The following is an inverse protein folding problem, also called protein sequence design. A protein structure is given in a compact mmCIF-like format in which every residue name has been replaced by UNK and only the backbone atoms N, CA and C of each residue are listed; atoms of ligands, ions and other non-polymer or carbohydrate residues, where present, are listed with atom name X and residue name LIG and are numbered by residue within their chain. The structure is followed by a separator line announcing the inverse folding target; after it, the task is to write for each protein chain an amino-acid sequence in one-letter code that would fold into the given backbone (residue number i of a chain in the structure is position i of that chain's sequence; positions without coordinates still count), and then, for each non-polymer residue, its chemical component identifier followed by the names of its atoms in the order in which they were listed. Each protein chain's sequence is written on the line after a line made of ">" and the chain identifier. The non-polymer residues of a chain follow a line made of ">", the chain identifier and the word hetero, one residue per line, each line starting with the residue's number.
data_IF_612523486163
#
_entry.id   IF_612523486163
#
_cell.length_a   1.000
_cell.length_b   1.000
_cell.length_c   1.000
_cell.angle_alpha   90.00
_cell.angle_beta   90.00
_cell.angle_gamma   90.00
#
_symmetry.space_group_name_H-M   'P 1'
#
loop_
_entity.id
_entity.type
_entity.pdbx_description
1 polymer ?
#
# COMPACT_ATOMS: atom_id res chain seq x y z
N UNK A 1 -4.33 -4.94 -30.81
CA UNK A 1 -3.78 -6.38 -30.47
C UNK A 1 -4.84 -6.82 -29.32
N UNK A 2 -5.10 -8.24 -29.66
CA UNK A 2 -6.05 -8.66 -28.55
C UNK A 2 -5.68 -9.28 -27.31
N UNK A 3 -5.24 -8.31 -26.34
CA UNK A 3 -4.40 -8.97 -25.05
C UNK A 3 -5.37 -10.01 -23.94
N UNK A 4 -5.40 -11.14 -24.66
CA UNK A 4 -6.12 -12.01 -23.30
C UNK A 4 -5.07 -12.05 -22.24
N UNK A 5 -5.66 -12.11 -21.21
CA UNK A 5 -5.08 -11.70 -19.66
C UNK A 5 -4.86 -13.20 -19.15
N UNK A 6 -4.10 -13.76 -18.95
CA UNK A 6 -4.09 -15.02 -17.90
C UNK A 6 -4.09 -13.98 -15.96
N UNK A 7 -4.61 -14.49 -15.61
CA UNK A 7 -4.92 -14.14 -13.80
C UNK A 7 -5.27 -15.87 -12.96
N UNK A 8 -4.46 -15.39 -12.27
CA UNK A 8 -5.60 -16.30 -10.58
C UNK A 8 -5.95 -15.51 -9.82
N UNK A 9 -6.79 -16.10 -9.47
CA UNK A 9 -7.41 -15.30 -8.09
C UNK A 9 -7.22 -16.76 -6.74
N UNK A 10 -6.24 -16.22 -5.81
CA UNK A 10 -6.44 -16.98 -4.53
C UNK A 10 -7.70 -16.73 -3.29
N UNK A 11 -7.74 -17.39 -2.61
CA UNK A 11 -8.86 -16.94 -1.50
C UNK A 11 -7.75 -16.50 -0.32
N UNK A 12 -8.32 -15.61 0.39
CA UNK A 12 -7.68 -14.63 1.57
C UNK A 12 -7.21 -15.37 2.45
N UNK A 13 -5.84 -16.18 2.59
CA UNK A 13 -5.53 -16.85 4.02
C UNK A 13 -4.68 -16.36 4.55
N UNK A 14 -4.95 -16.23 5.98
CA UNK A 14 -3.66 -16.20 6.87
C UNK A 14 -3.11 -16.93 8.25
N UNK A 15 -2.09 -17.13 8.33
CA UNK A 15 -1.33 -18.08 8.77
C UNK A 15 -1.94 -18.48 9.86
N UNK A 16 -2.17 -19.91 10.35
CA UNK A 16 -2.56 -20.81 11.41
C UNK A 16 -2.69 -19.87 12.77
N UNK A 17 -1.02 -19.93 12.75
CA UNK A 17 -0.29 -19.35 14.10
C UNK A 17 -1.29 -18.15 14.35
N UNK A 18 -1.39 -18.02 15.90
CA UNK A 18 -2.25 -17.33 16.10
C UNK A 18 -3.88 -16.86 15.79
N UNK A 19 -4.53 -15.89 15.98
CA UNK A 19 -5.92 -15.71 16.10
C UNK A 19 -6.58 -15.20 14.08
N UNK A 20 -6.55 -16.00 13.32
CA UNK A 20 -6.50 -15.19 11.96
C UNK A 20 -7.85 -14.90 12.10
N UNK A 21 -9.28 -14.78 12.62
CA UNK A 21 -10.04 -14.02 13.24
C UNK A 21 -9.92 -12.71 13.27
N UNK A 22 -8.46 -12.32 14.18
CA UNK A 22 -8.47 -11.11 14.59
C UNK A 22 -7.99 -10.76 13.46
N UNK A 23 -6.84 -11.21 13.00
CA UNK A 23 -6.09 -10.60 11.41
C UNK A 23 -6.97 -9.65 10.57
N UNK A 24 -8.22 -10.76 9.92
CA UNK A 24 -9.25 -10.55 9.29
C UNK A 24 -10.18 -9.00 9.81
N UNK A 25 -10.15 -8.73 10.64
CA UNK A 25 -10.39 -7.48 11.74
C UNK A 25 -9.85 -6.49 11.75
N UNK A 26 -8.66 -7.07 11.66
CA UNK A 26 -7.94 -5.86 11.79
C UNK A 26 -7.42 -4.23 11.44
N UNK A 27 -8.29 -4.30 10.28
CA UNK A 27 -9.04 -3.16 9.41
C UNK A 27 -9.47 -3.89 8.32
N UNK A 28 -9.35 -3.61 6.97
CA UNK A 28 -9.63 -4.48 5.63
C UNK A 28 -9.21 -6.03 5.97
N UNK A 29 -9.95 -6.79 5.24
CA UNK A 29 -9.34 -8.30 5.14
C UNK A 29 -7.86 -8.44 3.94
N UNK A 30 -8.04 -7.89 2.76
CA UNK A 30 -7.44 -7.77 1.77
C UNK A 30 -5.99 -6.87 2.31
N UNK A 31 -6.68 -5.93 3.20
CA UNK A 31 -5.07 -4.61 3.61
C UNK A 31 -4.52 -5.37 4.54
N UNK A 32 -5.00 -6.19 5.41
CA UNK A 32 -4.45 -7.04 6.88
C UNK A 32 -3.35 -8.90 6.28
N UNK A 33 -3.92 -9.10 5.62
CA UNK A 33 -3.14 -10.26 4.37
C UNK A 33 -2.23 -9.55 3.80
N UNK A 34 -1.76 -8.20 3.62
CA UNK A 34 -0.89 -7.73 3.05
C UNK A 34 0.12 -7.64 4.27
N UNK A 35 0.41 -8.10 5.08
CA UNK A 35 1.18 -8.17 6.18
C UNK A 35 1.82 -9.73 6.16
N UNK A 36 1.14 -10.60 5.57
CA UNK A 36 2.25 -12.17 5.59
C UNK A 36 1.89 -12.72 3.83
N UNK A 37 1.81 -11.81 3.05
CA UNK A 37 2.10 -12.01 1.56
C UNK A 37 3.40 -13.12 1.76
N UNK A 38 4.71 -12.18 2.50
CA UNK A 38 5.81 -13.21 2.36
C UNK A 38 5.56 -14.67 2.85
N UNK A 39 5.01 -15.30 3.60
CA UNK A 39 4.70 -16.38 4.00
C UNK A 39 3.56 -17.50 3.55
N UNK A 40 2.61 -16.30 2.65
CA UNK A 40 1.53 -17.48 2.17
C UNK A 40 2.17 -17.58 0.18
N UNK A 41 2.86 -16.49 -0.12
CA UNK A 41 3.48 -16.06 -1.31
C UNK A 41 4.64 -16.91 -1.62
N UNK A 42 5.02 -18.35 -0.81
CA UNK A 42 6.35 -18.73 -0.49
C UNK A 42 7.09 -19.05 -1.88
N UNK A 43 6.59 -18.98 -3.02
CA UNK A 43 7.52 -19.59 -4.49
C UNK A 43 7.17 -18.16 -5.04
N UNK A 44 7.19 -17.18 -4.63
CA UNK A 44 6.91 -15.56 -5.27
C UNK A 44 8.15 -15.40 -4.72
N UNK A 45 9.06 -14.51 -5.48
CA UNK A 45 10.27 -13.76 -4.78
C UNK A 45 9.99 -12.33 -4.85
N UNK A 46 8.71 -11.91 -5.34
CA UNK A 46 8.39 -10.06 -5.57
C UNK A 46 7.04 -9.71 -6.26
N UNK A 47 6.52 -8.60 -5.41
CA UNK A 47 5.41 -8.24 -6.06
C UNK A 47 5.30 -6.49 -5.76
N UNK A 48 4.01 -6.43 -6.83
CA UNK A 48 3.54 -5.01 -6.24
C UNK A 48 2.26 -5.02 -5.62
N UNK A 49 1.92 -4.74 -4.64
CA UNK A 49 0.91 -4.80 -3.64
C UNK A 49 -0.22 -3.24 -3.90
N UNK A 50 -1.21 -3.28 -4.36
CA UNK A 50 -2.11 -2.16 -4.53
C UNK A 50 -3.14 -2.51 -3.85
N UNK A 51 -4.04 -1.39 -3.12
CA UNK A 51 -5.24 -1.46 -2.81
C UNK A 51 -6.37 -1.21 -3.86
N UNK A 52 -7.42 -2.05 -3.74
CA UNK A 52 -8.68 -1.85 -4.77
C UNK A 52 -9.14 -0.77 -5.25
N UNK A 53 -8.87 0.17 -4.67
CA UNK A 53 -9.35 1.09 -5.40
C UNK A 53 -8.29 2.32 -5.50
N UNK A 54 -7.33 1.72 -6.15
CA UNK A 54 -6.26 2.14 -7.39
C UNK A 54 -6.19 1.98 -8.41
N UNK A 55 -5.87 3.37 -9.57
CA UNK A 55 -5.48 3.14 -10.82
C UNK A 55 -4.28 3.69 -11.16
N UNK A 56 -3.81 3.04 -11.96
CA UNK A 56 -2.67 4.08 -13.21
C UNK A 56 -3.03 4.61 -13.89
N UNK A 57 -2.59 5.43 -13.50
CA UNK A 57 -2.69 6.49 -15.15
C UNK A 57 -1.34 6.35 -15.53
N UNK A 58 -0.07 5.84 -15.29
CA UNK A 58 0.93 5.63 -16.17
C UNK A 58 1.48 4.02 -16.61
N UNK A 59 2.51 3.79 -17.59
CA UNK A 59 2.84 2.57 -16.97
C UNK A 59 3.07 1.50 -15.56
N UNK A 60 2.48 0.39 -15.66
CA UNK A 60 3.03 -0.19 -14.50
C UNK A 60 4.17 -0.54 -13.89
N UNK A 61 5.14 -0.72 -15.28
CA UNK A 61 6.30 -1.11 -15.47
C UNK A 61 7.08 0.61 -14.79
N UNK A 62 6.87 1.65 -14.48
CA UNK A 62 7.75 2.59 -14.01
C UNK A 62 7.49 2.19 -12.20
N UNK A 63 6.53 1.48 -11.74
CA UNK A 63 6.31 2.07 -10.90
C UNK A 63 7.57 0.71 -10.18
N UNK A 64 7.90 -0.78 -10.76
CA UNK A 64 8.52 -1.62 -11.02
C UNK A 64 9.24 -1.78 -10.78
N UNK A 65 10.19 -0.85 -11.57
CA UNK A 65 11.30 -0.43 -12.18
C UNK A 65 11.75 0.35 -10.62
N UNK A 66 11.17 0.35 -9.95
CA UNK A 66 12.13 0.99 -8.42
C UNK A 66 12.40 -0.47 -7.93
N UNK A 67 12.36 -1.39 -7.97
CA UNK A 67 12.69 -2.35 -7.50
C UNK A 67 14.59 -2.64 -7.95
N UNK A 68 14.76 -2.02 -9.34
CA UNK A 68 16.44 -1.40 -9.56
C UNK A 68 16.83 -0.75 -8.47
N UNK A 69 16.50 0.67 -8.31
CA UNK A 69 16.91 1.79 -7.10
C UNK A 69 17.13 1.16 -5.50
N UNK A 70 16.32 0.17 -5.40
CA UNK A 70 16.67 -0.56 -3.82
C UNK A 70 18.35 -0.82 -4.02
N UNK A 71 18.86 -0.38 -2.76
CA UNK A 71 20.09 -0.83 -2.31
C UNK A 71 20.08 -2.68 -1.61
N UNK A 72 20.95 -2.92 -1.90
CA UNK A 72 20.80 -4.44 -0.98
C UNK A 72 20.22 -4.74 0.60
N UNK A 73 20.02 -3.88 1.40
CA UNK A 73 19.43 -3.88 2.45
C UNK A 73 17.90 -3.63 2.23
N UNK A 74 17.37 -3.11 1.38
CA UNK A 74 16.08 -2.48 1.45
C UNK A 74 15.04 -4.12 0.37
N UNK A 75 13.93 -3.81 1.27
CA UNK A 75 13.28 -5.09 1.18
C UNK A 75 12.09 -4.49 0.57
N UNK A 76 10.95 -3.48 1.04
CA UNK A 76 10.06 -2.90 0.09
C UNK A 76 10.31 -1.06 -0.19
N UNK A 77 9.14 -0.97 -0.55
CA UNK A 77 9.02 0.59 -0.87
C UNK A 77 7.47 0.84 -1.15
N UNK A 78 7.37 2.13 -0.96
CA UNK A 78 6.12 3.03 -0.19
C UNK A 78 6.33 4.28 -1.02
N UNK A 79 5.43 4.76 -0.66
CA UNK A 79 5.46 7.01 -0.58
C UNK A 79 5.36 7.71 1.06
N UNK A 80 5.61 8.27 1.32
CA UNK A 80 4.91 9.01 2.29
C UNK A 80 3.60 8.99 2.48
N UNK A 81 3.44 8.70 3.43
CA UNK A 81 1.66 9.08 4.27
C UNK A 81 1.25 10.71 3.20
N UNK A 82 2.30 11.65 3.73
CA UNK A 82 1.91 13.03 3.68
C UNK A 82 3.34 13.44 3.22
N UNK A 83 3.25 14.60 2.36
CA UNK A 83 4.38 15.47 1.98
C UNK A 83 4.79 16.59 2.49
N UNK A 84 3.56 17.32 3.18
CA UNK A 84 3.74 18.57 4.29
C UNK A 84 3.63 17.98 5.78
N UNK A 85 4.71 18.45 6.64
CA UNK A 85 4.89 18.22 8.04
C UNK A 85 3.54 18.90 8.67
N UNK A 86 2.77 19.87 8.28
CA UNK A 86 2.19 20.61 9.01
C UNK A 86 0.74 20.14 8.95
N UNK A 87 0.49 18.77 8.07
CA UNK A 87 -1.12 18.18 7.85
C UNK A 87 -0.79 16.61 7.96
N UNK A 88 0.05 16.23 7.96
CA UNK A 88 0.37 14.97 8.19
C UNK A 88 -0.42 13.78 9.44
N UNK A 89 -0.80 13.17 9.36
CA UNK A 89 -1.87 12.28 10.36
C UNK A 89 -0.61 11.88 11.39
N UNK A 90 0.22 11.22 11.11
CA UNK A 90 1.02 10.71 11.77
C UNK A 90 1.78 11.43 12.85
N UNK A 91 2.54 12.04 11.93
CA UNK A 91 3.01 13.29 13.04
C UNK A 91 2.50 14.45 13.99
N UNK A 92 0.81 14.61 13.80
CA UNK A 92 -0.03 15.21 14.44
C UNK A 92 -0.46 14.05 15.53
N UNK A 93 -0.70 12.91 15.18
CA UNK A 93 -2.17 12.22 15.87
C UNK A 93 -1.31 11.01 16.62
N UNK A 94 -0.29 10.35 16.14
CA UNK A 94 0.42 9.27 16.06
C UNK A 94 0.31 8.86 17.10
N UNK A 95 0.48 7.81 18.13
CA UNK A 95 0.99 7.51 19.88
C UNK A 95 1.76 6.47 19.53
N UNK A 96 1.89 5.80 18.41
CA UNK A 96 3.01 4.69 18.16
C UNK A 96 4.60 5.01 17.23
N UNK A 97 5.05 4.21 17.13
CA UNK A 97 6.56 4.63 16.32
C UNK A 97 5.98 4.38 14.72
N UNK A 98 6.70 5.49 13.95
CA UNK A 98 6.21 5.28 13.12
C UNK A 98 7.62 5.47 11.85
N UNK A 99 7.49 5.40 10.50
CA UNK A 99 8.70 5.65 9.68
C UNK A 99 8.94 7.14 9.75
N UNK A 100 10.12 7.65 9.32
CA UNK A 100 10.94 8.97 9.37
C UNK A 100 9.57 10.23 10.25
N UNK A 101 9.63 11.20 9.12
CA UNK A 101 8.88 12.08 10.14
C UNK A 101 7.20 11.93 9.69
N UNK A 102 6.53 11.67 8.90
CA UNK A 102 5.54 11.66 7.65
C UNK A 102 5.02 10.50 8.45
N UNK A 103 5.40 9.34 8.58
CA UNK A 103 5.35 7.63 8.37
C UNK A 103 5.05 7.61 6.53
N UNK A 104 4.33 6.16 6.41
CA UNK A 104 4.63 6.12 5.14
C UNK A 104 2.87 5.11 4.79
N UNK A 105 2.46 5.15 3.49
CA UNK A 105 0.92 4.50 3.53
C UNK A 105 1.22 3.26 2.06
N UNK A 106 0.79 2.70 3.16
CA UNK A 106 0.83 1.09 2.64
C UNK A 106 0.05 0.79 1.05
N UNK A 107 -0.65 1.62 0.83
CA UNK A 107 -2.00 0.93 -0.41
C UNK A 107 -1.26 0.97 -1.85
N UNK A 108 0.00 1.11 -2.05
CA UNK A 108 0.81 0.99 -3.37
C UNK A 108 2.19 0.50 -2.81
N UNK A 109 2.80 -0.95 -2.79
CA UNK A 109 3.73 -1.23 -2.07
C UNK A 109 4.63 -2.46 -3.11
N UNK A 110 5.43 -1.68 -3.08
CA UNK A 110 6.65 -3.14 -3.82
C UNK A 110 7.14 -3.87 -2.37
N UNK A 111 7.52 -5.00 -2.85
CA UNK A 111 7.55 -6.08 -1.91
C UNK A 111 8.75 -7.25 -2.26
N UNK A 112 9.93 -6.83 -1.74
CA UNK A 112 10.66 -8.30 -2.03
C UNK A 112 10.46 -9.27 -1.36
N UNK A 113 9.43 -10.13 -2.10
CA UNK A 113 9.26 -11.40 -0.79
C UNK A 113 10.37 -12.29 -0.29
N UNK A 114 11.25 -12.49 -0.99
CA UNK A 114 13.00 -13.17 -0.64
C UNK A 114 13.51 -12.45 0.15
N UNK A 115 13.55 -11.31 0.25
CA UNK A 115 14.49 -10.35 1.40
C UNK A 115 13.51 -10.13 2.89
N UNK A 116 12.10 -10.06 2.33
CA UNK A 116 11.59 -9.92 3.70
C UNK A 116 11.57 -11.56 4.12
N UNK A 117 11.41 -12.80 3.31
CA UNK A 117 11.30 -13.76 4.39
C UNK A 117 12.69 -13.95 4.88
N UNK A 118 14.15 -13.65 4.49
CA UNK A 118 15.44 -13.42 4.94
C UNK A 118 15.50 -12.61 6.23
N UNK A 119 14.89 -11.70 6.41
CA UNK A 119 14.42 -10.70 7.39
C UNK A 119 13.35 -10.99 8.50
N UNK A 120 12.90 -12.08 8.22
CA UNK A 120 11.43 -13.12 9.32
C UNK A 120 10.33 -11.68 9.77
N UNK A 121 9.72 -11.03 8.41
CA UNK A 121 9.27 -10.07 8.44
C UNK A 121 8.06 -10.83 9.38
N UNK A 122 7.37 -11.87 8.97
CA UNK A 122 6.19 -12.37 9.82
C UNK A 122 6.26 -12.37 11.44
N UNK A 123 7.66 -12.41 11.69
CA UNK A 123 8.05 -12.45 13.30
C UNK A 123 7.55 -11.22 13.89
N UNK A 124 7.35 -9.81 13.22
CA UNK A 124 7.32 -8.87 13.63
C UNK A 124 5.94 -8.66 14.12
N UNK A 125 4.75 -9.21 13.27
CA UNK A 125 3.53 -8.58 13.29
C UNK A 125 3.25 -8.80 14.71
N UNK A 126 2.79 -9.96 14.95
CA UNK A 126 2.50 -10.23 15.93
C UNK A 126 2.82 -9.80 17.33
N UNK A 127 3.99 -9.61 17.78
CA UNK A 127 4.76 -8.78 18.64
C UNK A 127 4.22 -7.28 18.82
N UNK A 128 4.15 -6.88 17.69
CA UNK A 128 3.81 -4.95 16.85
C UNK A 128 2.24 -4.79 17.49
N UNK A 129 1.91 -6.06 17.20
CA UNK A 129 0.19 -5.69 17.47
C UNK A 129 -0.18 -5.88 18.84
N UNK A 130 0.27 -6.94 19.36
CA UNK A 130 -0.10 -6.83 21.22
C UNK A 130 0.34 -5.72 21.21
N UNK A 131 1.79 -5.48 21.05
CA UNK A 131 2.29 -4.11 21.86
C UNK A 131 1.42 -2.73 21.66
N UNK A 132 0.69 -2.58 20.49
CA UNK A 132 0.27 -1.34 20.02
C UNK A 132 -0.92 -0.90 19.82
N UNK A 133 -1.54 -2.53 19.64
CA UNK A 133 -3.45 -2.36 19.45
C UNK A 133 -4.47 -1.84 19.36
N UNK A 134 -3.77 -1.00 20.84
CA UNK A 134 -4.72 0.05 21.39
C UNK A 134 -4.55 1.64 21.33
N UNK A 135 -3.48 1.85 20.67
CA UNK A 135 -3.45 3.17 20.34
C UNK A 135 -2.76 3.12 18.21
N UNK A 136 -2.67 1.88 17.70
CA UNK A 136 -2.81 1.80 16.68
C UNK A 136 -4.23 2.47 15.47
N UNK A 137 -4.52 3.24 14.77
CA UNK A 137 -5.73 3.46 14.08
C UNK A 137 -5.80 3.31 12.41
N UNK A 138 -4.59 2.89 11.83
CA UNK A 138 -4.55 2.82 10.49
C UNK A 138 -4.02 0.93 10.32
N UNK A 139 -3.87 0.13 11.41
CA UNK A 139 -4.28 -1.76 11.52
C UNK A 139 -2.94 -2.03 10.90
N UNK A 140 -2.96 -2.57 9.74
CA UNK A 140 -1.81 -3.14 8.85
C UNK A 140 -0.87 -2.23 8.66
N UNK A 141 -1.16 -1.09 8.17
CA UNK A 141 -0.45 0.51 7.85
C UNK A 141 0.67 0.82 9.04
N UNK A 142 0.08 1.04 10.52
CA UNK A 142 0.32 0.75 11.46
C UNK A 142 1.45 0.11 11.95
N UNK A 143 1.49 -1.37 11.48
CA UNK A 143 2.59 -2.61 11.75
C UNK A 143 3.97 -1.94 10.75
N UNK A 144 3.11 -1.61 9.62
CA UNK A 144 4.05 -1.84 8.54
C UNK A 144 5.09 -0.58 9.28
N UNK A 145 4.36 0.50 9.03
CA UNK A 145 5.38 1.89 10.27
C UNK A 145 6.58 1.98 11.13
N UNK A 146 5.95 0.98 11.93
CA UNK A 146 6.47 0.33 13.24
C UNK A 146 7.66 -0.10 13.27
N UNK A 147 7.67 -1.19 12.47
CA UNK A 147 9.00 -1.94 11.51
C UNK A 147 9.75 -1.41 10.82
N UNK A 148 9.57 -0.06 10.12
CA UNK A 148 10.15 0.49 9.48
C UNK A 148 11.08 1.60 10.07
N UNK A 149 10.28 2.35 11.63
CA UNK A 149 10.39 2.75 12.39
C UNK A 149 11.64 2.17 13.16
N UNK A 150 12.11 1.00 13.27
CA UNK A 150 12.70 0.04 14.08
C UNK A 150 13.85 -0.22 12.69
N UNK A 151 13.74 -0.49 11.43
CA UNK A 151 14.87 -0.63 10.26
C UNK A 151 14.79 0.12 9.38
N UNK A 152 14.71 1.55 9.36
CA UNK A 152 14.57 2.29 8.63
C UNK A 152 15.40 2.21 7.20
N UNK A 153 16.63 1.65 7.29
CA UNK A 153 17.73 0.47 6.11
C UNK A 153 16.95 0.28 5.19
N UNK A 154 15.34 -0.63 5.71
CA UNK A 154 15.08 -1.58 4.69
C UNK A 154 14.08 -0.95 3.93
N UNK A 155 13.85 0.10 4.22
CA UNK A 155 12.79 0.90 3.31
C UNK A 155 13.45 2.00 2.24
N UNK A 156 12.84 1.91 1.26
CA UNK A 156 13.07 2.78 0.17
C UNK A 156 11.48 3.45 -0.26
N UNK A 157 11.95 4.51 -0.02
CA UNK A 157 10.56 5.90 -0.30
C UNK A 157 10.90 6.44 -1.69
N UNK A 158 9.96 6.11 -2.18
CA UNK A 158 9.40 6.70 -4.07
C UNK A 158 8.38 7.56 -4.19
N UNK A 159 8.57 8.14 -5.15
CA UNK A 159 7.75 9.96 -5.14
C UNK A 159 6.19 9.40 -5.03
N UNK A 160 5.96 10.12 -4.32
CA UNK A 160 4.38 10.78 -3.76
C UNK A 160 3.31 10.61 -5.56
N UNK A 161 4.12 10.91 -6.50
CA UNK A 161 3.34 10.88 -7.43
C UNK A 161 2.62 8.84 -8.14
N UNK A 162 3.52 7.84 -7.16
CA UNK A 162 3.13 6.59 -7.24
C UNK A 162 2.34 5.84 -6.29
N UNK A 163 1.19 7.04 -5.85
CA UNK A 163 0.61 6.50 -4.52
C UNK A 163 -0.46 8.32 -4.05
N UNK A 164 -1.05 8.76 -4.99
CA UNK A 164 -1.60 10.19 -5.18
C UNK A 164 -2.71 10.01 -4.70
N UNK A 165 -3.16 11.08 -3.69
CA UNK A 165 -4.22 10.95 -2.99
C UNK A 165 -4.70 12.16 -2.40
N UNK A 166 -6.26 12.32 -2.27
CA UNK A 166 -6.73 13.59 -2.32
C UNK A 166 -6.14 14.84 -1.13
N UNK A 167 -5.40 14.12 -0.02
CA UNK A 167 -4.31 14.61 1.16
C UNK A 167 -3.42 15.53 0.20
N UNK A 168 -2.91 15.42 -1.05
CA UNK A 168 -2.05 15.85 -1.67
C UNK A 168 -2.51 17.30 -2.40
N UNK A 169 -3.77 17.05 -2.75
CA UNK A 169 -4.13 18.39 -3.24
C UNK A 169 -5.28 18.80 -2.82
N UNK A 170 -5.61 19.12 -1.75
CA UNK A 170 -6.72 19.40 -0.91
C UNK A 170 -6.62 21.01 -0.71
N UNK A 171 -5.70 21.24 -0.31
CA UNK A 171 -5.82 22.81 -0.12
C UNK A 171 -4.77 23.59 -1.20
N UNK A 172 -3.53 22.73 -1.11
CA UNK A 172 -2.40 23.26 -2.57
C UNK A 172 -1.92 22.05 -2.90
N UNK A 173 -1.59 21.60 -4.12
CA UNK A 173 -0.57 20.44 -4.27
C UNK A 173 0.88 20.61 -3.89
N UNK A 174 0.78 19.84 -3.06
CA UNK A 174 2.08 19.23 -2.05
C UNK A 174 2.92 18.21 -2.82
N UNK A 175 2.37 17.86 -3.85
CA UNK A 175 3.46 16.38 -4.73
C UNK A 175 3.81 17.12 -5.61
N UNK A 176 5.28 17.77 -5.36
CA UNK A 176 5.94 18.20 -6.89
C UNK A 176 6.27 17.28 -7.83
N UNK A 177 6.48 15.81 -7.49
CA UNK A 177 6.35 14.57 -8.26
C UNK A 177 5.25 14.49 -9.29
N UNK A 178 4.25 15.06 -8.67
CA UNK A 178 3.51 14.88 -9.80
C UNK A 178 2.52 16.17 -10.46
N UNK A 179 3.06 17.12 -10.10
CA UNK A 179 2.93 18.54 -10.35
C UNK A 179 4.34 18.40 -11.87
N UNK A 180 5.06 18.11 -11.89
CA UNK A 180 6.29 18.20 -12.31
C UNK A 180 6.13 16.98 -14.27
N UNK A 181 5.61 15.92 -13.35
CA UNK A 181 5.64 14.39 -14.29
C UNK A 181 4.07 13.70 -14.35
N UNK A 182 3.12 14.74 -13.91
CA UNK A 182 1.73 14.12 -13.52
C UNK A 182 1.51 13.11 -12.69
N UNK A 183 0.78 12.49 -12.14
CA UNK A 183 0.10 11.15 -11.37
C UNK A 183 0.27 10.46 -12.44
N UNK A 184 0.96 9.31 -11.69
CA UNK A 184 1.43 7.97 -12.08
C UNK A 184 -0.05 6.82 -11.37
N UNK A 185 -0.04 6.63 -9.93
CA UNK A 185 -0.73 5.81 -9.55
C UNK A 185 -1.76 6.69 -8.56
N UNK A 186 -3.31 7.04 -9.17
CA UNK A 186 -4.17 7.29 -8.91
C UNK A 186 -4.76 6.78 -7.52
N UNK A 187 -4.49 7.01 -6.01
CA UNK A 187 -5.28 6.03 -5.38
C UNK A 187 -6.30 6.50 -4.50
N UNK A 188 -7.97 6.12 -4.71
CA UNK A 188 -9.40 6.81 -4.07
C UNK A 188 -9.40 6.08 -2.60
N UNK A 189 -8.33 6.61 -1.91
CA UNK A 189 -8.30 6.54 -0.72
C UNK A 189 -9.58 7.21 0.39
N UNK A 190 -10.10 6.74 1.13
CA UNK A 190 -11.28 7.38 2.39
C UNK A 190 -12.71 6.98 0.80
N UNK A 191 -12.75 6.41 -0.02
CA UNK A 191 -13.87 6.18 -0.82
C UNK A 191 -14.09 7.68 -1.53
N UNK A 192 -12.53 8.32 -2.27
CA UNK A 192 -12.83 9.56 -2.54
C UNK A 192 -13.11 9.48 -4.31
N UNK A 193 -13.34 8.18 -4.94
CA UNK A 193 -13.90 7.57 -6.28
C UNK A 193 -15.37 7.75 -6.49
N UNK A 194 -15.62 7.77 -4.96
CA UNK A 194 -17.19 7.11 -5.22
C UNK A 194 -18.11 8.69 -4.04
N UNK A 195 -16.90 9.90 -3.78
CA UNK A 195 -17.47 10.89 -3.06
C UNK A 195 -17.91 12.12 -3.92
N UNK A 196 -18.60 12.64 -3.89
CA UNK A 196 -19.33 13.86 -4.55
C UNK A 196 -18.45 15.02 -3.98
N UNK A 197 -17.53 15.01 -2.97
CA UNK A 197 -16.61 16.33 -2.46
C UNK A 197 -15.53 16.28 -2.94
N UNK A 198 -14.94 15.22 -3.85
CA UNK A 198 -14.08 14.78 -4.72
C UNK A 198 -14.47 14.85 -5.92
N UNK A 199 -14.90 15.83 -6.41
CA UNK A 199 -15.30 15.51 -7.85
C UNK A 199 -14.36 15.28 -9.34
N UNK A 200 -12.59 15.89 -8.65
CA UNK A 200 -11.76 15.18 -9.70
C UNK A 200 -11.41 13.59 -9.46
N UNK A 201 -11.60 13.48 -8.48
CA UNK A 201 -11.03 11.69 -8.50
C UNK A 201 -12.36 11.04 -8.90
N UNK A 202 -13.56 11.12 -8.63
CA UNK A 202 -15.03 10.53 -9.16
C UNK A 202 -15.48 10.82 -10.89
N UNK A 203 -14.58 11.95 -11.25
CA UNK A 203 -14.37 12.00 -13.00
C UNK A 203 -13.89 10.98 -13.38
N UNK A 204 -12.41 11.00 -12.99
CA UNK A 204 -11.31 10.36 -13.12
C UNK A 204 -11.78 8.69 -13.13
N UNK A 205 -12.44 7.97 -12.00
CA UNK A 205 -12.84 6.34 -11.81
C UNK A 205 -13.92 6.44 -12.80
N UNK A 206 -14.52 7.06 -13.30
CA UNK A 206 -15.57 7.02 -13.71
C UNK A 206 -15.41 6.86 -15.25
N UNK A 207 -14.49 7.75 -15.64
CA UNK A 207 -13.90 7.39 -17.51
C UNK A 207 -13.19 6.22 -17.04
N UNK A 208 -12.41 6.07 -16.44
CA UNK A 208 -11.80 4.68 -16.44
C UNK A 208 -12.82 3.46 -16.13
N UNK A 209 -13.73 3.44 -16.05
CA UNK A 209 -14.96 2.88 -15.90
C UNK A 209 -15.41 2.08 -17.13
N UNK A 210 -15.61 3.58 -18.12
CA UNK A 210 -16.23 3.33 -19.51
C UNK A 210 -14.84 2.81 -20.42
N UNK A 211 -13.70 2.50 -19.80
CA UNK A 211 -12.98 2.27 -20.94
C UNK A 211 -12.25 0.52 -20.15
N UNK A 212 -12.81 -0.19 -20.82
CA UNK A 212 -12.56 -1.23 -20.77
C UNK A 212 -10.89 -1.60 -20.56
N UNK A 213 -9.76 -1.09 -19.67
CA UNK A 213 -8.85 -1.53 -19.34
C UNK A 213 -8.59 -2.34 -18.79
N UNK A 214 -7.82 -3.53 -19.07
CA UNK A 214 -7.56 -4.94 -18.48
C UNK A 214 -6.25 -4.85 -17.45
N UNK A 215 -6.68 -4.65 -16.32
CA UNK A 215 -5.48 -5.05 -15.14
C UNK A 215 -5.22 -6.46 -14.84
N UNK A 216 -3.67 -6.81 -15.07
CA UNK A 216 -3.72 -8.07 -14.13
C UNK A 216 -3.28 -7.82 -12.82
N UNK A 217 -3.98 -8.31 -11.97
CA UNK A 217 -4.21 -8.15 -10.14
C UNK A 217 -4.58 -9.67 -9.78
N UNK A 218 -3.51 -9.61 -8.84
CA UNK A 218 -4.09 -11.37 -7.90
C UNK A 218 -5.15 -10.44 -7.01
N UNK A 219 -6.56 -10.83 -7.35
CA UNK A 219 -7.34 -9.62 -6.50
C UNK A 219 -7.80 -10.98 -4.92
N UNK A 220 -7.98 -10.16 -4.21
CA UNK A 220 -8.50 -11.02 -2.65
C UNK A 220 -9.73 -10.70 -2.89
N UNK A 221 -10.48 -11.67 -3.52
CA UNK A 221 -11.85 -11.71 -3.30
C UNK A 221 -12.66 -12.02 -2.03
N UNK A 222 -13.54 -10.99 -1.72
CA UNK A 222 -14.77 -12.17 -1.05
C UNK A 222 -15.53 -13.06 -1.61
N UNK A 223 -15.57 -14.06 -1.18
CA UNK A 223 -16.61 -14.84 -1.72
C UNK A 223 -17.52 -14.71 -0.43
N UNK A 224 -18.61 -13.65 -0.24
CA UNK A 224 -19.68 -14.02 0.19
C UNK A 224 -20.90 -14.10 -1.16
N UNK A 225 -21.38 -15.50 -1.00
CA UNK A 225 -22.80 -15.86 -1.09
C UNK A 225 -23.91 -15.21 -0.47
#
# INVERSE_FOLDING_TARGET
>A
MNYSFVFDVLPITFPLQGNPDEWRRLFKPCASQRLFLPAVLADIDSLLYVDTDTLFLGPLEDVWHHFELMNSSQIAALTPEHEDPNTGWYNRFARHPYYGKLGVNSGVMLMNLTRMRLFSWTDYVAPIYKEYKLTMTWGDQDIINIIFHFHPDKLYVYPCRYNYRPDHCMYMSVCHGAEQLGVAVLHGSRGSFHAEKLPAFRAIFKATEEVNTPIHLIRCGNHYT
#
